data_IF_367646185929
#
_entry.id   IF_367646185929
#
_cell.length_a   1.000
_cell.length_b   1.000
_cell.length_c   1.000
_cell.angle_alpha   90.00
_cell.angle_beta   90.00
_cell.angle_gamma   90.00
#
_symmetry.space_group_name_H-M   'P 1'
#
loop_
_entity.id
_entity.type
_entity.pdbx_description
1 polymer ?
#
# COMPACT_ATOMS: atom_id res chain seq x y z
N UNK A 1 0.16 17.62 13.11
CA UNK A 1 -0.57 16.78 12.09
C UNK A 1 0.39 16.73 10.94
N UNK A 2 0.85 17.24 10.67
CA UNK A 2 2.15 16.65 9.17
C UNK A 2 2.85 15.95 9.51
N UNK A 3 3.53 15.90 11.02
CA UNK A 3 4.10 15.06 11.15
C UNK A 3 3.70 13.48 11.74
N UNK A 4 2.48 13.39 11.85
CA UNK A 4 2.02 11.90 11.78
C UNK A 4 1.85 11.56 10.48
N UNK A 5 0.89 12.31 9.66
CA UNK A 5 1.14 12.02 7.92
C UNK A 5 2.89 12.26 7.79
N UNK A 6 3.55 12.81 8.08
CA UNK A 6 5.40 12.65 7.70
C UNK A 6 5.10 11.25 8.10
N UNK A 7 5.22 10.60 9.61
CA UNK A 7 5.27 9.42 10.03
C UNK A 7 4.57 8.03 9.55
N UNK A 8 3.39 8.28 8.71
CA UNK A 8 2.43 7.63 7.85
C UNK A 8 3.40 7.25 6.77
N UNK A 9 4.01 8.62 6.01
CA UNK A 9 5.28 8.72 5.02
C UNK A 9 6.78 8.09 5.52
N UNK A 10 6.70 7.26 6.62
CA UNK A 10 8.37 6.96 6.79
C UNK A 10 8.58 5.44 7.55
N UNK A 11 7.79 4.39 6.59
CA UNK A 11 8.68 2.93 6.66
C UNK A 11 9.79 3.31 5.07
N UNK A 12 10.39 4.79 5.18
CA UNK A 12 11.07 4.71 3.97
C UNK A 12 10.58 5.24 2.97
N UNK A 13 9.88 6.55 3.17
CA UNK A 13 9.18 7.46 1.67
C UNK A 13 9.96 8.57 1.77
N UNK A 14 10.32 8.49 0.34
CA UNK A 14 11.65 9.77 0.03
C UNK A 14 10.38 10.56 -0.76
N UNK A 15 8.69 10.36 -0.93
CA UNK A 15 7.71 11.20 -1.06
C UNK A 15 6.44 11.31 -0.56
N UNK A 16 5.82 12.07 0.13
CA UNK A 16 4.62 11.89 0.81
C UNK A 16 3.87 12.15 -0.93
N UNK A 17 4.25 13.05 -1.49
CA UNK A 17 3.69 13.11 -2.57
C UNK A 17 3.20 11.82 -3.55
N UNK A 18 4.11 10.85 -3.71
CA UNK A 18 3.83 9.46 -4.62
C UNK A 18 2.54 8.72 -3.97
N UNK A 19 2.17 8.56 -2.53
CA UNK A 19 1.16 7.95 -2.30
C UNK A 19 0.11 8.35 -2.76
N UNK A 20 -0.29 9.96 -2.82
CA UNK A 20 -1.14 10.95 -3.91
C UNK A 20 -1.36 9.98 -5.17
N UNK A 21 -0.02 9.47 -5.76
CA UNK A 21 0.15 9.25 -6.96
C UNK A 21 -0.91 7.46 -7.23
N UNK A 22 -0.70 6.65 -6.18
CA UNK A 22 -1.74 5.53 -6.24
C UNK A 22 -2.76 5.76 -6.25
N UNK A 23 -3.53 6.67 -5.79
CA UNK A 23 -5.00 6.63 -5.57
C UNK A 23 -5.52 7.55 -6.47
N UNK A 24 -4.36 8.18 -7.61
CA UNK A 24 -5.38 9.11 -8.36
C UNK A 24 -4.82 8.32 -10.14
N UNK A 25 -4.22 7.37 -9.73
CA UNK A 25 -4.00 6.12 -11.02
C UNK A 25 -5.38 5.97 -11.53
N UNK A 26 -6.28 5.08 -10.67
CA UNK A 26 -7.33 5.03 -11.02
C UNK A 26 -8.48 6.00 -11.58
N UNK A 27 -8.54 6.95 -10.56
CA UNK A 27 -9.15 8.55 -11.13
C UNK A 27 -8.85 8.35 -12.37
N UNK A 28 -7.72 8.93 -12.51
CA UNK A 28 -6.79 9.34 -14.02
C UNK A 28 -7.57 8.70 -15.24
N UNK A 29 -7.08 7.12 -14.73
CA UNK A 29 -8.01 6.23 -15.95
C UNK A 29 -9.61 6.14 -16.08
N UNK A 30 -9.93 6.40 -15.17
CA UNK A 30 -11.91 6.32 -15.29
C UNK A 30 -12.19 7.68 -16.37
N UNK A 31 -11.02 8.99 -15.92
CA UNK A 31 -11.35 10.21 -16.34
C UNK A 31 -11.07 10.31 -17.97
N UNK A 32 -10.21 9.73 -18.21
CA UNK A 32 -8.96 9.40 -19.40
C UNK A 32 -10.17 8.91 -20.63
N UNK A 33 -11.13 7.57 -19.74
CA UNK A 33 -12.29 7.01 -20.51
C UNK A 33 -13.03 7.38 -20.63
N UNK A 34 -13.59 8.47 -19.82
CA UNK A 34 -14.60 9.53 -19.49
C UNK A 34 -14.92 11.33 -19.90
N UNK A 35 -13.75 11.50 -20.94
CA UNK A 35 -13.40 12.58 -20.41
C UNK A 35 -14.52 13.68 -20.78
N UNK A 36 -15.45 13.36 -21.21
CA UNK A 36 -16.81 14.41 -21.59
C UNK A 36 -17.83 14.38 -20.90
N UNK A 37 -17.80 13.43 -19.37
CA UNK A 37 -18.43 13.76 -18.37
C UNK A 37 -17.44 14.06 -16.90
N UNK A 38 -16.56 14.86 -17.53
CA UNK A 38 -15.54 15.94 -16.32
C UNK A 38 -16.58 17.25 -15.96
N UNK A 39 -16.80 17.43 -14.77
CA UNK A 39 -17.51 18.64 -14.40
C UNK A 39 -16.80 19.04 -12.98
N UNK A 40 -16.58 20.48 -12.95
CA UNK A 40 -16.04 20.95 -11.91
C UNK A 40 -16.24 20.61 -10.48
N UNK A 41 -17.70 19.96 -10.56
CA UNK A 41 -17.82 19.21 -8.81
C UNK A 41 -17.41 17.88 -8.70
N UNK A 42 -16.46 17.61 -9.68
CA UNK A 42 -16.01 16.17 -9.42
C UNK A 42 -14.69 16.06 -8.62
N UNK A 43 -14.01 17.53 -8.69
CA UNK A 43 -12.65 17.96 -8.07
C UNK A 43 -13.03 17.73 -6.49
N UNK A 44 -14.12 18.80 -6.11
CA UNK A 44 -14.41 18.77 -4.76
C UNK A 44 -14.85 17.07 -4.13
N UNK A 45 -15.47 16.58 -4.91
CA UNK A 45 -15.83 15.08 -4.74
C UNK A 45 -14.19 13.99 -4.25
N UNK A 46 -13.37 14.34 -5.56
CA UNK A 46 -11.83 14.08 -5.40
C UNK A 46 -10.95 14.48 -4.43
N UNK A 47 -11.02 15.40 -4.11
CA UNK A 47 -10.26 16.00 -2.72
C UNK A 47 -11.00 15.75 -1.42
N UNK A 48 -12.51 15.69 -1.33
CA UNK A 48 -12.74 15.29 -0.39
C UNK A 48 -12.45 13.06 -0.23
N UNK A 49 -12.46 12.72 -1.06
CA UNK A 49 -12.28 11.43 -1.33
C UNK A 49 -11.05 11.09 -1.04
N UNK A 50 -9.98 11.66 -1.19
CA UNK A 50 -8.41 11.91 -1.13
C UNK A 50 -8.17 12.40 -0.04
N UNK A 51 -9.28 13.23 1.00
CA UNK A 51 -8.94 13.92 2.36
C UNK A 51 -9.27 12.64 2.91
N UNK A 52 -10.32 11.85 3.12
CA UNK A 52 -10.73 10.84 3.55
C UNK A 52 -9.91 9.56 3.65
N UNK A 53 -9.22 9.14 2.52
CA UNK A 53 -8.69 8.14 2.54
C UNK A 53 -6.78 8.75 2.97
N UNK A 54 -6.14 10.21 3.11
CA UNK A 54 -5.67 9.96 3.71
C UNK A 54 -6.14 9.94 5.34
N UNK A 55 -6.92 10.37 6.09
CA UNK A 55 -7.80 10.21 7.23
C UNK A 55 -7.62 8.60 7.38
N UNK A 56 -8.50 7.60 6.78
CA UNK A 56 -7.87 6.11 7.02
C UNK A 56 -6.97 5.59 7.25
N UNK A 57 -5.45 5.63 6.42
CA UNK A 57 -4.27 5.52 6.65
C UNK A 57 -3.68 6.36 7.41
N UNK A 58 -3.97 8.14 7.88
CA UNK A 58 -3.49 7.85 9.24
C UNK A 58 -4.20 7.58 10.76
N UNK A 59 -5.03 7.05 10.39
CA UNK A 59 -5.81 6.31 11.29
C UNK A 59 -5.11 5.01 11.88
N UNK A 60 -4.83 4.32 10.59
CA UNK A 60 -4.65 2.67 10.55
C UNK A 60 -2.96 2.67 11.37
N UNK A 61 -1.97 3.97 10.58
CA UNK A 61 -0.56 3.73 11.29
C UNK A 61 -0.59 4.68 11.81
N UNK A 62 -1.66 5.41 12.86
CA UNK A 62 -1.28 6.03 13.86
C UNK A 62 -1.74 4.88 15.43
N UNK A 63 -2.40 3.92 15.30
CA UNK A 63 -2.77 3.17 16.32
C UNK A 63 -1.42 2.29 15.78
N UNK A 64 -1.00 1.67 14.90
CA UNK A 64 0.13 0.82 14.96
C UNK A 64 0.95 1.47 16.16
N UNK A 65 1.56 2.47 15.55
CA UNK A 65 2.53 2.93 16.19
C UNK A 65 2.10 3.66 17.69
N UNK A 66 1.53 3.50 17.91
CA UNK A 66 0.78 3.88 19.76
C UNK A 66 1.23 2.49 19.90
N UNK A 67 0.56 1.51 19.52
CA UNK A 67 0.39 -0.05 20.22
C UNK A 67 2.10 -0.78 20.12
N UNK A 68 2.75 -0.20 19.21
CA UNK A 68 4.10 -0.86 18.98
C UNK A 68 5.37 0.01 19.23
N UNK A 69 4.69 1.23 19.90
CA UNK A 69 5.82 2.33 20.73
C UNK A 69 7.13 1.74 21.71
N UNK A 70 7.42 0.22 21.97
CA UNK A 70 8.32 -0.34 22.37
C UNK A 70 9.12 -1.20 21.47
N UNK A 71 8.61 -1.57 20.22
CA UNK A 71 9.70 -2.50 19.46
C UNK A 71 9.56 -0.96 18.18
N UNK A 72 9.11 0.01 17.99
CA UNK A 72 8.99 0.89 17.37
C UNK A 72 10.92 2.29 17.60
N UNK A 73 10.56 1.86 18.82
CA UNK A 73 11.66 2.94 19.93
C UNK A 73 13.47 1.98 19.23
N UNK A 74 13.09 0.73 18.57
CA UNK A 74 14.58 0.31 18.81
C UNK A 74 14.39 -0.12 16.84
N UNK A 75 13.64 -0.70 16.40
CA UNK A 75 13.42 -0.66 14.98
C UNK A 75 13.48 0.39 14.25
N UNK A 76 12.35 1.63 14.50
CA UNK A 76 12.74 2.76 13.90
C UNK A 76 12.64 3.74 14.67
N UNK A 77 13.46 4.41 15.68
CA UNK A 77 13.74 5.25 16.39
C UNK A 77 13.38 6.40 15.72
N UNK A 78 13.55 7.49 14.59
CA UNK A 78 12.76 8.06 14.04
C UNK A 78 11.48 8.43 14.24
N UNK A 79 10.37 6.99 14.56
CA UNK A 79 9.07 7.49 14.44
C UNK A 79 8.79 8.26 15.20
N UNK A 80 7.45 9.36 15.37
CA UNK A 80 7.44 10.25 16.01
C UNK A 80 6.74 10.23 17.17
N UNK A 81 6.44 9.19 17.80
CA UNK A 81 5.79 8.63 18.58
C UNK A 81 6.90 7.77 19.64
N UNK A 82 7.71 7.25 18.78
CA UNK A 82 9.18 6.32 19.34
C UNK A 82 9.80 7.19 20.21
N UNK A 83 10.07 8.72 18.88
CA UNK A 83 11.32 9.46 19.07
C UNK A 83 10.67 9.95 20.63
N UNK A 84 9.66 10.68 20.53
CA UNK A 84 9.00 11.40 21.72
C UNK A 84 8.65 12.60 21.18
N UNK A 85 8.65 12.85 19.67
CA UNK A 85 8.88 14.20 19.76
C UNK A 85 6.62 14.50 19.25
N UNK A 86 6.17 13.13 19.69
CA UNK A 86 5.08 13.14 20.03
C UNK A 86 4.35 12.30 20.73
N UNK A 87 3.60 13.21 21.81
CA UNK A 87 2.69 12.61 23.30
C UNK A 87 2.46 11.43 22.82
N UNK A 88 1.62 10.86 23.63
CA UNK A 88 0.85 9.27 23.16
C UNK A 88 -0.49 9.66 23.41
N UNK A 89 -0.78 10.71 24.26
CA UNK A 89 -2.20 11.79 24.47
C UNK A 89 -2.45 12.18 22.99
N UNK A 90 -1.62 13.01 22.60
CA UNK A 90 -1.64 13.97 21.13
C UNK A 90 -1.38 13.06 19.64
N UNK A 91 -1.02 11.34 20.02
CA UNK A 91 -1.16 10.36 18.74
C UNK A 91 -2.65 10.08 19.08
N UNK A 92 -3.64 9.80 20.18
CA UNK A 92 -4.57 9.29 20.29
C UNK A 92 -5.53 10.59 20.18
N UNK A 93 -5.61 11.79 20.27
CA UNK A 93 -6.41 12.80 19.67
C UNK A 93 -6.18 12.84 18.02
N UNK A 94 -5.14 12.96 17.65
CA UNK A 94 -5.18 12.71 15.96
C UNK A 94 -5.71 11.19 14.97
N UNK A 95 -5.36 10.18 15.91
CA UNK A 95 -5.92 8.99 15.65
C UNK A 95 -7.06 9.08 15.37
N UNK A 96 -8.57 9.87 16.84
CA UNK A 96 -9.67 10.09 16.92
C UNK A 96 -10.14 11.13 15.89
N UNK A 97 -9.13 12.14 15.36
CA UNK A 97 -9.18 12.89 14.85
C UNK A 97 -10.01 12.32 13.31
N UNK A 98 -8.35 11.61 12.84
CA UNK A 98 -8.43 11.31 11.63
C UNK A 98 -10.12 10.39 11.54
N UNK A 99 -10.24 8.97 12.33
CA UNK A 99 -10.85 8.41 12.31
C UNK A 99 -12.57 8.51 11.71
N UNK A 100 -12.89 10.00 13.12
CA UNK A 100 -14.12 10.69 12.97
C UNK A 100 -14.38 11.56 11.41
N UNK A 101 -13.33 12.57 11.12
CA UNK A 101 -13.32 13.11 9.95
C UNK A 101 -13.12 12.07 8.85
N UNK A 102 -12.69 10.92 8.68
CA UNK A 102 -12.64 10.17 7.88
C UNK A 102 -13.98 9.42 7.37
N UNK A 103 -14.62 9.28 8.21
CA UNK A 103 -15.97 8.22 8.30
C UNK A 103 -17.24 9.52 8.28
N UNK A 104 -16.99 10.93 8.44
CA UNK A 104 -18.05 11.69 8.36
C UNK A 104 -17.68 12.02 6.60
N UNK A 105 -16.89 12.19 5.98
CA UNK A 105 -16.68 12.67 4.66
C UNK A 105 -16.90 11.47 3.85
N UNK A 106 -16.45 10.41 4.14
CA UNK A 106 -17.52 8.95 3.73
C UNK A 106 -18.89 8.85 3.69
N UNK A 107 -19.89 8.81 4.87
CA UNK A 107 -20.65 9.11 4.78
C UNK A 107 -21.61 10.52 4.16
N UNK A 108 -21.29 11.88 4.17
CA UNK A 108 -21.22 12.33 3.71
C UNK A 108 -21.51 12.92 1.98
N UNK A 109 -20.50 12.34 1.47
CA UNK A 109 -20.09 12.21 -0.19
C UNK A 109 -20.35 11.13 -0.72
N UNK A 110 -20.40 10.21 -0.07
CA UNK A 110 -19.67 9.04 -0.99
C UNK A 110 -21.01 7.60 -0.80
N UNK A 111 -22.05 7.77 0.42
CA UNK A 111 -22.90 7.10 0.08
C UNK A 111 -22.54 5.61 1.13
N UNK A 112 -23.79 4.69 1.51
CA UNK A 112 -23.72 3.92 2.58
C UNK A 112 -22.98 2.77 1.89
N UNK A 113 -22.35 2.50 1.08
CA UNK A 113 -21.62 1.20 0.23
C UNK A 113 -20.07 2.01 0.44
N UNK A 114 -19.67 2.86 -0.29
CA UNK A 114 -17.99 3.01 0.39
C UNK A 114 -18.11 3.60 1.60
N UNK A 115 -18.96 3.77 1.97
CA UNK A 115 -19.19 4.02 3.64
C UNK A 115 -18.76 2.38 4.54
N UNK A 116 -19.29 1.67 4.17
CA UNK A 116 -19.17 0.17 4.48
C UNK A 116 -17.87 -0.03 4.37
N UNK A 117 -17.03 -0.12 3.38
CA UNK A 117 -16.13 -0.75 2.72
C UNK A 117 -15.14 0.12 3.79
N UNK A 118 -15.50 1.51 4.25
CA UNK A 118 -14.05 2.41 4.75
C UNK A 118 -14.29 2.15 6.46
N UNK A 119 -15.04 1.69 6.48
CA UNK A 119 -15.34 1.17 8.08
C UNK A 119 -14.96 -0.47 8.44
N UNK A 120 -15.08 -0.97 7.25
CA UNK A 120 -14.47 -2.67 7.10
C UNK A 120 -12.79 -2.07 7.00
N UNK A 121 -12.00 -1.13 6.54
CA UNK A 121 -11.27 -1.05 6.20
C UNK A 121 -10.01 -0.68 7.52
N UNK A 122 -11.03 0.38 8.38
CA UNK A 122 -10.78 0.60 9.44
C UNK A 122 -10.50 -0.39 10.40
N UNK A 123 -11.75 -1.25 10.77
CA UNK A 123 -11.79 -2.40 11.36
C UNK A 123 -10.80 -3.36 11.36
N UNK A 124 -10.25 -3.49 9.81
CA UNK A 124 -8.95 -4.69 9.90
C UNK A 124 -8.07 -3.75 10.20
N UNK A 125 -7.86 -2.25 10.03
CA UNK A 125 -6.61 -2.17 10.10
C UNK A 125 -6.30 -1.74 12.31
N UNK A 126 -7.44 -1.96 13.23
CA UNK A 126 -7.82 -1.55 13.96
C UNK A 126 -7.71 -3.53 14.65
N UNK A 127 -8.21 -4.44 14.20
CA UNK A 127 -7.71 -5.71 14.40
C UNK A 127 -6.40 -6.37 14.58
N UNK A 128 -5.88 -5.81 13.13
CA UNK A 128 -4.69 -5.95 13.19
C UNK A 128 -3.25 -5.49 14.10
N UNK A 129 -3.54 -4.39 14.85
CA UNK A 129 -2.87 -3.58 15.83
C UNK A 129 -3.36 -3.95 17.12
N UNK A 130 -4.58 -3.90 17.44
CA UNK A 130 -4.63 -3.80 18.72
C UNK A 130 -5.42 -4.81 19.52
N UNK A 131 -5.03 -5.65 20.92
CA UNK A 131 -5.37 -6.73 21.71
C UNK A 131 -6.50 -6.59 21.68
N UNK A 132 -7.06 -7.86 22.26
CA UNK A 132 -6.77 -9.18 22.11
C UNK A 132 -6.41 -9.49 21.24
N UNK A 133 -6.83 -9.34 19.54
CA UNK A 133 -6.55 -9.70 18.73
C UNK A 133 -5.44 -9.58 18.35
N UNK A 134 -4.59 -8.38 17.53
CA UNK A 134 -3.47 -7.92 17.44
C UNK A 134 -3.11 -9.19 15.84
N UNK A 135 -3.72 -8.93 15.15
CA UNK A 135 -3.55 -10.15 13.95
C UNK A 135 -2.10 -10.01 13.28
N UNK A 136 -1.41 -9.02 13.31
CA UNK A 136 -0.21 -8.87 12.91
C UNK A 136 0.73 -10.04 13.24
N UNK A 137 0.60 -10.09 14.79
CA UNK A 137 1.36 -11.10 15.30
C UNK A 137 1.01 -13.11 14.38
N UNK A 138 0.24 -13.07 13.81
CA UNK A 138 0.03 -14.20 12.74
C UNK A 138 0.29 -13.84 11.51
N UNK A 139 1.04 -14.55 11.05
CA UNK A 139 1.69 -14.01 9.42
C UNK A 139 0.65 -14.08 8.46
N UNK A 140 -0.20 -15.30 8.51
CA UNK A 140 -1.27 -15.34 7.23
C UNK A 140 -2.07 -14.50 7.32
N UNK A 141 -2.61 -14.17 8.61
CA UNK A 141 -3.78 -13.04 9.08
C UNK A 141 -3.17 -11.80 8.51
N UNK A 142 -1.92 -10.69 9.16
CA UNK A 142 -1.69 -10.23 8.84
C UNK A 142 -1.53 -10.02 7.19
N UNK A 143 -1.20 -10.95 6.22
CA UNK A 143 -0.50 -10.77 4.92
C UNK A 143 -2.13 -10.68 4.09
N UNK A 144 -3.45 -11.45 4.77
CA UNK A 144 -4.49 -11.18 4.64
C UNK A 144 -5.42 -9.71 4.41
N UNK A 145 -5.08 -9.60 5.58
CA UNK A 145 -5.71 -8.18 5.49
C UNK A 145 -4.64 -7.02 5.15
N UNK A 146 -3.78 -7.13 4.66
CA UNK A 146 -2.44 -6.40 3.90
C UNK A 146 -3.10 -6.34 2.48
N UNK A 147 -3.57 -7.63 2.20
CA UNK A 147 -3.73 -7.61 0.78
C UNK A 147 -5.08 -7.18 0.42
N UNK A 148 -6.10 -7.74 1.35
CA UNK A 148 -7.59 -6.70 1.65
C UNK A 148 -7.77 -5.23 1.35
N UNK A 149 -7.16 -4.78 2.46
CA UNK A 149 -7.15 -3.87 2.86
C UNK A 149 -6.31 -2.66 1.11
N UNK A 150 -5.35 -3.09 1.14
CA UNK A 150 -4.26 -2.13 0.42
C UNK A 150 -4.27 -2.64 -1.10
N UNK A 151 -4.38 -3.97 -1.33
CA UNK A 151 -4.76 -4.49 -2.37
C UNK A 151 -6.23 -4.77 -3.15
N UNK A 152 -6.86 -4.94 -2.62
CA UNK A 152 -8.28 -5.02 -3.32
C UNK A 152 -9.38 -3.94 -2.96
N UNK A 153 -9.31 -3.75 -1.31
CA UNK A 153 -11.00 -2.62 -1.05
C UNK A 153 -10.40 -1.13 -1.44
N UNK A 154 -8.67 -1.01 -1.41
CA UNK A 154 -8.21 0.80 -1.96
C UNK A 154 -8.74 0.44 -3.15
N UNK A 155 -8.36 -0.38 -4.10
CA UNK A 155 -8.61 -0.49 -5.72
C UNK A 155 -10.17 -0.50 -5.90
N UNK A 156 -10.88 -1.49 -5.90
CA UNK A 156 -11.90 -1.38 -6.21
C UNK A 156 -12.91 -0.22 -5.38
N UNK A 157 -12.83 0.14 -4.39
CA UNK A 157 -13.12 1.33 -3.46
C UNK A 157 -13.22 2.49 -4.36
N UNK A 158 -11.61 3.17 -4.79
CA UNK A 158 -11.46 4.61 -5.47
C UNK A 158 -12.37 4.27 -6.87
N UNK A 159 -12.26 2.97 -7.55
CA UNK A 159 -13.01 3.32 -8.89
C UNK A 159 -13.99 3.28 -9.25
N UNK A 160 -14.75 2.65 -8.19
CA UNK A 160 -16.36 2.62 -7.91
C UNK A 160 -16.81 3.80 -7.11
N UNK A 161 -16.20 4.67 -6.67
CA UNK A 161 -16.46 5.78 -6.18
C UNK A 161 -16.18 6.88 -7.61
N UNK A 162 -15.06 6.62 -8.24
CA UNK A 162 -15.08 7.75 -9.05
C UNK A 162 -16.39 7.20 -10.27
N UNK A 163 -16.61 6.29 -10.63
CA UNK A 163 -17.37 5.71 -11.71
C UNK A 163 -18.73 6.02 -11.02
N UNK A 164 -19.43 5.84 -10.25
CA UNK A 164 -20.37 6.54 -9.09
C UNK A 164 -20.16 7.87 -9.41
N UNK A 165 -19.06 9.07 -9.08
CA UNK A 165 -19.15 10.29 -9.12
C UNK A 165 -19.59 10.89 -10.34
N UNK A 166 -19.27 9.92 -11.69
CA UNK A 166 -19.11 10.27 -13.03
C UNK A 166 -20.94 9.97 -13.56
N UNK A 167 -21.46 9.46 -12.73
CA UNK A 167 -23.19 8.71 -13.08
C UNK A 167 -22.66 7.41 -13.35
N UNK A 168 -22.12 6.58 -13.54
CA UNK A 168 -21.88 5.24 -14.30
C UNK A 168 -21.95 4.45 -13.47
N UNK A 169 -22.97 3.20 -13.57
CA UNK A 169 -22.78 2.02 -12.78
C UNK A 169 -21.63 1.31 -13.04
N UNK A 170 -21.20 0.62 -11.72
CA UNK A 170 -19.66 -0.21 -11.46
C UNK A 170 -19.34 -0.83 -12.39
N UNK A 171 -18.29 -1.11 -13.37
CA UNK A 171 -18.27 -2.69 -14.45
C UNK A 171 -16.69 -2.49 -14.23
N UNK A 172 -16.25 -4.16 -14.14
CA UNK A 172 -15.03 -4.18 -14.64
C UNK A 172 -14.41 -4.24 -15.78
N UNK A 173 -13.55 -3.07 -15.99
CA UNK A 173 -12.57 -3.35 -17.33
C UNK A 173 -11.57 -3.96 -16.96
N UNK A 174 -10.74 -4.95 -18.39
CA UNK A 174 -9.64 -5.79 -18.27
C UNK A 174 -8.79 -4.93 -17.31
N UNK A 175 -8.01 -4.09 -17.57
CA UNK A 175 -6.99 -2.80 -16.83
C UNK A 175 -7.63 -2.76 -15.05
N UNK A 176 -8.90 -2.77 -15.23
CA UNK A 176 -9.19 -2.59 -13.60
C UNK A 176 -8.77 -3.73 -12.89
N UNK A 177 -9.42 -5.21 -13.65
CA UNK A 177 -9.12 -5.78 -13.20
C UNK A 177 -7.67 -6.65 -12.69
N UNK A 178 -7.06 -6.41 -13.92
CA UNK A 178 -5.43 -6.50 -14.04
C UNK A 178 -4.87 -5.97 -12.51
N UNK A 179 -4.67 -3.82 -12.66
CA UNK A 179 -4.09 -3.60 -11.43
C UNK A 179 -5.03 -4.25 -10.14
N UNK A 180 -5.84 -4.05 -9.81
CA UNK A 180 -6.52 -5.00 -8.35
C UNK A 180 -6.16 -6.56 -8.48
N UNK A 181 -6.05 -7.46 -9.24
CA UNK A 181 -5.25 -8.48 -9.28
C UNK A 181 -3.78 -8.32 -9.25
N UNK A 182 -3.19 -7.70 -9.86
CA UNK A 182 -1.28 -7.03 -9.78
C UNK A 182 -1.16 -6.53 -8.14
N UNK A 183 -2.20 -5.41 -8.00
CA UNK A 183 -1.25 -5.18 -6.88
C UNK A 183 -1.65 -6.09 -5.37
N UNK A 184 -3.19 -6.17 -5.52
CA UNK A 184 -3.23 -7.56 -4.50
C UNK A 184 -1.95 -8.27 -4.59
N UNK A 185 -1.52 -8.78 -5.21
CA UNK A 185 -0.31 -9.90 -5.47
C UNK A 185 1.00 -9.52 -4.87
N UNK A 186 1.03 -8.19 -5.40
CA UNK A 186 2.03 -7.12 -4.77
C UNK A 186 2.09 -6.77 -3.55
N UNK A 187 0.92 -6.30 -2.83
CA UNK A 187 0.42 -6.49 -1.42
C UNK A 187 1.34 -7.79 -0.44
N UNK A 188 0.85 -8.58 -1.21
CA UNK A 188 1.58 -10.16 -0.44
C UNK A 188 3.02 -9.65 -1.15
N UNK A 189 3.68 -9.74 -1.48
CA UNK A 189 5.26 -9.57 -1.70
C UNK A 189 5.82 -8.43 -0.29
N UNK A 190 5.43 -7.19 -0.48
CA UNK A 190 4.94 -6.10 0.54
C UNK A 190 5.03 -6.62 2.20
N UNK A 191 3.88 -7.50 2.19
CA UNK A 191 3.07 -8.79 3.52
C UNK A 191 4.60 -9.42 4.61
N UNK A 192 5.35 -9.85 3.00
CA UNK A 192 6.48 -10.62 3.27
C UNK A 192 7.90 -10.11 3.60
N UNK A 193 8.25 -9.01 2.76
CA UNK A 193 9.61 -8.53 3.08
C UNK A 193 9.12 -7.21 3.97
N UNK A 194 8.26 -6.98 4.21
CA UNK A 194 7.88 -5.96 5.39
C UNK A 194 9.08 -5.99 6.51
N UNK A 195 9.46 -6.87 7.25
CA UNK A 195 10.15 -7.17 8.21
C UNK A 195 11.33 -7.55 8.00
N UNK A 196 12.13 -7.63 6.82
CA UNK A 196 13.60 -7.46 6.49
C UNK A 196 14.42 -6.22 7.41
N UNK A 197 13.80 -4.84 6.85
CA UNK A 197 14.63 -4.11 7.74
C UNK A 197 14.70 -4.32 8.86
N UNK A 198 13.61 -5.04 9.71
CA UNK A 198 13.39 -5.15 11.11
C UNK A 198 14.11 -6.29 11.71
N UNK A 199 15.33 -7.24 11.11
CA UNK A 199 15.40 -8.57 11.19
C UNK A 199 16.13 -8.57 12.28
N UNK A 200 17.23 -7.47 12.32
CA UNK A 200 18.62 -7.34 13.87
C UNK A 200 17.92 -6.98 14.80
N UNK A 201 16.95 -5.99 14.51
CA UNK A 201 16.40 -5.91 16.22
C UNK A 201 15.14 -6.40 16.45
N UNK A 202 14.59 -7.64 15.81
CA UNK A 202 13.64 -8.56 16.02
C UNK A 202 14.61 -9.95 16.45
N UNK A 203 15.59 -10.44 16.00
CA UNK A 203 16.56 -11.06 16.97
C UNK A 203 16.51 -10.73 17.93
N UNK A 204 17.37 -9.27 18.57
CA UNK A 204 18.05 -8.94 19.75
C UNK A 204 16.62 -8.63 21.02
N UNK A 205 15.77 -8.68 20.33
CA UNK A 205 14.07 -8.56 21.64
C UNK A 205 14.08 -10.15 21.25
N UNK A 206 13.88 -10.91 20.52
CA UNK A 206 13.31 -12.39 20.41
C UNK A 206 11.98 -12.19 19.89
N UNK A 207 11.76 -11.30 18.73
CA UNK A 207 11.00 -11.10 18.24
C UNK A 207 10.15 -12.39 16.92
N UNK A 208 9.70 -13.49 16.73
CA UNK A 208 9.51 -14.26 16.08
C UNK A 208 9.21 -13.68 14.83
N UNK A 209 9.44 -13.55 13.63
CA UNK A 209 9.09 -12.95 12.47
C UNK A 209 9.46 -14.21 11.47
N UNK A 210 8.75 -14.03 9.98
CA UNK A 210 9.31 -14.86 9.04
C UNK A 210 10.68 -14.44 8.68
N UNK A 211 11.44 -13.63 8.66
CA UNK A 211 12.27 -12.98 8.35
C UNK A 211 13.46 -13.65 9.36
N UNK A 212 12.92 -13.30 10.65
CA UNK A 212 13.87 -14.36 11.89
C UNK A 212 14.04 -15.57 11.88
N UNK A 213 12.82 -16.44 11.21
CA UNK A 213 12.61 -17.72 11.04
C UNK A 213 13.10 -18.74 9.84
N UNK A 214 13.24 -18.18 8.82
CA UNK A 214 12.85 -18.65 7.84
C UNK A 214 14.65 -18.22 7.13
N UNK A 215 15.47 -16.74 7.54
CA UNK A 215 16.32 -16.33 7.46
C UNK A 215 15.93 -14.98 6.25
N UNK A 216 16.75 -14.19 6.13
CA UNK A 216 16.47 -12.66 5.29
C UNK A 216 16.85 -13.30 4.16
N UNK A 217 17.92 -14.00 3.55
CA UNK A 217 17.84 -14.88 2.33
C UNK A 217 16.78 -15.15 1.61
N UNK A 218 15.97 -16.11 2.48
CA UNK A 218 15.16 -16.72 1.98
C UNK A 218 13.49 -16.15 1.35
N UNK A 219 13.60 -14.48 2.44
CA UNK A 219 12.63 -14.16 2.35
C UNK A 219 12.64 -13.43 1.28
N UNK A 220 14.19 -12.40 1.12
CA UNK A 220 14.05 -11.85 0.00
C UNK A 220 13.73 -12.11 -1.59
N UNK A 221 14.65 -13.96 -1.74
CA UNK A 221 13.93 -14.78 -2.80
C UNK A 221 12.47 -15.12 -2.80
N UNK A 222 11.95 -15.18 -1.52
CA UNK A 222 10.55 -15.61 -2.05
C UNK A 222 9.70 -14.53 -2.29
N UNK A 223 10.26 -13.11 -1.77
CA UNK A 223 9.01 -11.69 -2.79
C UNK A 223 10.07 -12.01 -3.83
N UNK A 224 11.21 -11.82 -3.75
CA UNK A 224 11.67 -11.32 -5.59
C UNK A 224 10.82 -12.13 -6.73
N UNK A 225 11.00 -13.75 -6.20
CA UNK A 225 10.32 -14.88 -6.96
C UNK A 225 8.63 -14.97 -7.41
N UNK A 226 7.52 -14.05 -6.23
CA UNK A 226 6.52 -13.85 -6.09
C UNK A 226 6.07 -12.66 -7.40
N UNK A 227 7.13 -11.53 -6.97
CA UNK A 227 6.96 -10.33 -7.46
C UNK A 227 7.93 -10.42 -9.25
N UNK A 228 8.09 -11.31 -9.41
CA UNK A 228 8.68 -11.84 -10.58
C UNK A 228 7.46 -12.65 -11.63
N UNK A 229 7.17 -13.81 -11.06
CA UNK A 229 6.16 -13.98 -11.27
C UNK A 229 5.19 -13.35 -11.89
N UNK A 230 4.57 -12.55 -11.13
CA UNK A 230 3.69 -11.46 -10.97
C UNK A 230 3.64 -10.55 -12.23
N UNK A 231 5.10 -10.06 -12.85
CA UNK A 231 6.01 -9.31 -13.61
C UNK A 231 5.71 -10.73 -15.01
N UNK A 232 6.04 -11.73 -14.79
CA UNK A 232 5.75 -12.58 -16.22
C UNK A 232 4.08 -12.51 -16.59
N UNK A 233 3.43 -12.53 -15.03
CA UNK A 233 2.07 -13.11 -15.50
C UNK A 233 1.06 -11.93 -15.80
N UNK A 234 1.83 -10.26 -16.17
CA UNK A 234 1.54 -8.91 -16.44
C UNK A 234 2.13 -9.03 -18.36
N UNK A 235 2.81 -9.88 -18.65
CA UNK A 235 3.51 -9.70 -20.01
C UNK A 235 2.70 -10.57 -20.36
N UNK A 236 2.37 -11.91 -20.09
CA UNK A 236 1.65 -13.14 -20.65
C UNK A 236 0.16 -12.31 -20.99
N UNK A 237 -0.26 -11.59 -19.87
CA UNK A 237 -1.71 -11.18 -20.11
C UNK A 237 -1.54 -9.58 -21.15
N UNK A 238 -0.64 -9.04 -21.42
CA UNK A 238 0.07 -8.04 -22.83
C UNK A 238 -0.36 -9.23 -24.27
N UNK A 239 0.44 -10.26 -24.26
CA UNK A 239 0.55 -10.99 -24.66
C UNK A 239 -0.71 -11.59 -25.58
N UNK A 240 -1.66 -12.22 -24.43
CA UNK A 240 -2.77 -13.34 -24.70
C UNK A 240 -4.34 -11.85 -24.75
N UNK A 241 -4.19 -11.10 -24.23
CA UNK A 241 -5.26 -10.42 -25.00
C UNK A 241 -5.01 -8.97 -25.35
N UNK A 242 -4.44 -8.78 -26.48
CA UNK A 242 -4.05 -7.66 -27.67
C UNK A 242 -4.69 -6.46 -27.36
N UNK A 243 -6.04 -6.67 -27.67
CA UNK A 243 -7.15 -5.81 -27.58
C UNK A 243 -7.47 -5.46 -26.67
N UNK A 244 -7.26 -5.62 -25.03
CA UNK A 244 -7.44 -5.32 -23.58
C UNK A 244 -5.94 -4.13 -23.36
N UNK A 245 -5.00 -4.34 -23.47
CA UNK A 245 -3.90 -3.92 -23.33
C UNK A 245 -3.26 -3.68 -24.28
N UNK A 246 -2.28 -2.45 -24.00
CA UNK A 246 -1.37 -2.01 -25.24
C UNK A 246 -0.01 -2.96 -24.93
N UNK A 247 0.09 -3.38 -26.00
CA UNK A 247 1.51 -4.42 -26.08
C UNK A 247 3.06 -3.72 -25.96
N UNK A 248 3.05 -2.73 -26.98
CA UNK A 248 4.15 -1.88 -26.89
C UNK A 248 4.85 -1.34 -25.97
N UNK A 249 3.29 -1.20 -25.00
CA UNK A 249 3.93 -0.27 -23.48
C UNK A 249 3.92 -1.10 -22.33
N UNK A 250 3.29 -2.21 -22.54
CA UNK A 250 3.10 -3.56 -21.18
C UNK A 250 4.15 -4.15 -21.28
N UNK A 251 4.52 -4.41 -22.47
CA UNK A 251 5.84 -6.11 -22.50
C UNK A 251 7.23 -5.17 -22.54
N UNK A 252 7.46 -4.17 -23.23
CA UNK A 252 8.76 -3.59 -22.48
C UNK A 252 8.91 -3.21 -21.68
N UNK A 253 8.26 -2.61 -20.47
CA UNK A 253 8.57 -2.18 -19.58
C UNK A 253 8.04 -3.16 -18.36
N UNK A 254 6.84 -3.92 -17.84
CA UNK A 254 7.45 -5.34 -17.48
C UNK A 254 8.66 -5.91 -17.19
N UNK A 255 8.62 -6.09 -18.55
CA UNK A 255 10.19 -6.72 -18.76
C UNK A 255 11.46 -5.58 -17.99
N UNK A 256 11.66 -4.53 -18.65
CA UNK A 256 12.68 -3.28 -17.68
C UNK A 256 12.36 -3.48 -15.95
N UNK A 257 10.91 -4.27 -15.38
CA UNK A 257 10.98 -3.71 -14.13
C UNK A 257 11.46 -5.18 -13.60
N UNK A 258 11.14 -6.14 -14.32
CA UNK A 258 11.65 -7.62 -13.63
C UNK A 258 12.80 -7.83 -14.04
N UNK A 259 13.11 -6.89 -15.06
CA UNK A 259 14.85 -7.68 -14.87
C UNK A 259 15.77 -6.41 -13.97
N UNK A 260 14.96 -5.06 -13.27
CA UNK A 260 15.55 -4.69 -12.49
C UNK A 260 15.29 -5.10 -11.10
N UNK A 261 14.18 -5.97 -10.91
CA UNK A 261 14.03 -6.49 -9.58
C UNK A 261 15.25 -7.80 -9.39
N UNK A 262 15.36 -8.71 -10.79
CA UNK A 262 16.37 -9.56 -10.51
C UNK A 262 17.86 -8.64 -10.62
N UNK A 263 18.28 -8.10 -10.65
CA UNK A 263 19.49 -7.20 -10.29
C UNK A 263 19.85 -6.54 -9.49
N UNK A 264 18.39 -6.26 -8.89
CA UNK A 264 18.42 -5.76 -7.43
C UNK A 264 18.38 -6.86 -6.28
N UNK A 265 17.79 -8.32 -6.57
CA UNK A 265 17.96 -9.08 -5.68
C UNK A 265 19.41 -9.81 -5.75
N UNK A 266 20.03 -9.51 -6.83
CA UNK A 266 21.36 -9.60 -6.76
C UNK A 266 22.72 -9.00 -6.29
N UNK A 267 22.27 -7.58 -6.37
CA UNK A 267 23.09 -7.01 -5.40
C UNK A 267 22.74 -7.11 -3.75
N UNK A 268 21.58 -7.42 -3.90
CA UNK A 268 21.32 -7.72 -2.13
C UNK A 268 22.19 -9.07 -1.63
N UNK A 269 21.83 -9.96 -2.28
CA UNK A 269 22.91 -11.09 -2.19
C UNK A 269 24.45 -10.97 -2.56
N UNK A 270 25.07 -10.11 -3.13
CA UNK A 270 26.29 -9.92 -3.35
C UNK A 270 26.80 -8.75 -1.71
N UNK A 271 26.24 -7.83 -1.11
CA UNK A 271 26.39 -7.13 -0.26
C UNK A 271 26.09 -8.04 1.06
N UNK A 272 25.76 -9.06 1.12
CA UNK A 272 25.75 -10.47 2.16
C UNK A 272 24.52 -10.08 3.31
N UNK A 273 23.84 -9.50 2.73
CA UNK A 273 22.46 -8.60 3.55
C UNK A 273 22.56 -7.81 4.60
N UNK A 274 23.27 -7.01 4.49
CA UNK A 274 23.57 -5.72 5.71
C UNK A 274 22.28 -4.70 5.71
N UNK A 275 22.12 -4.44 6.70
CA UNK A 275 21.02 -3.80 7.17
C UNK A 275 21.31 -2.87 6.11
N UNK A 276 22.17 -1.90 5.39
CA UNK A 276 21.53 -0.59 4.69
C UNK A 276 21.69 -1.28 2.91
N UNK A 277 22.16 -2.66 2.50
CA UNK A 277 21.51 -3.15 1.59
C UNK A 277 19.88 -3.67 1.49
N UNK A 278 19.72 -4.64 2.87
CA UNK A 278 18.10 -4.82 3.12
C UNK A 278 17.28 -3.36 2.84
N UNK A 279 17.77 -2.55 3.68
CA UNK A 279 16.97 -1.07 3.58
C UNK A 279 16.27 -0.25 2.24
N UNK A 280 17.93 -0.57 1.53
CA UNK A 280 18.00 0.05 0.22
C UNK A 280 16.98 -1.49 -1.20
N UNK A 281 17.17 -2.43 -0.41
CA UNK A 281 16.05 -2.98 -1.53
C UNK A 281 14.64 -2.77 -1.24
N UNK A 282 14.24 -2.55 0.11
CA UNK A 282 13.26 -2.80 0.47
C UNK A 282 12.18 -1.67 0.54
N UNK A 283 13.08 -0.29 0.21
CA UNK A 283 12.83 1.00 -1.06
C UNK A 283 12.72 0.37 -1.82
N UNK A 284 13.53 -0.34 -2.37
CA UNK A 284 13.58 -0.26 -4.08
C UNK A 284 11.88 -1.08 -4.25
N UNK A 285 12.00 -2.36 -3.48
CA UNK A 285 10.19 -3.03 -3.93
C UNK A 285 9.42 -2.05 -3.82
N UNK A 286 9.45 -0.94 -2.32
CA UNK A 286 8.27 0.30 -2.88
C UNK A 286 8.18 1.33 -3.94
N UNK A 287 9.86 1.34 -4.56
CA UNK A 287 9.14 2.10 -6.17
C UNK A 287 9.08 1.27 -7.08
N UNK A 288 9.08 0.13 -7.40
CA UNK A 288 8.58 -0.60 -8.05
C UNK A 288 7.03 -0.71 -7.89
N UNK A 289 6.43 -1.25 -6.41
CA UNK A 289 5.12 -0.41 -6.62
C UNK A 289 4.61 0.75 -6.91
N UNK A 290 5.58 1.39 -6.71
CA UNK A 290 4.73 3.12 -7.23
C UNK A 290 4.74 3.30 -8.87
N UNK A 291 5.96 2.35 -8.92
CA UNK A 291 5.92 2.88 -10.76
C UNK A 291 4.94 1.95 -11.45
N UNK A 292 4.03 1.24 -10.67
CA UNK A 292 2.93 0.50 -11.15
C UNK A 292 1.74 1.22 -11.81
N UNK A 293 1.57 2.12 -10.69
CA UNK A 293 0.52 3.03 -10.15
C UNK A 293 0.77 4.39 -11.38
N UNK A 294 1.86 4.59 -11.31
CA UNK A 294 2.41 5.63 -12.35
C UNK A 294 2.25 5.20 -14.07
N UNK A 295 2.23 3.77 -14.09
CA UNK A 295 2.57 3.57 -15.51
C UNK A 295 0.73 2.99 -15.71
N UNK A 296 0.10 2.91 -14.94
CA UNK A 296 -1.26 2.03 -14.87
C UNK A 296 -2.55 2.65 -16.00
N UNK A 297 -2.74 4.28 -15.68
CA UNK A 297 -3.42 4.59 -16.66
C UNK A 297 -3.44 4.74 -18.64
N UNK A 298 -1.93 4.39 -18.67
CA UNK A 298 -1.48 3.88 -19.95
C UNK A 298 -1.65 2.47 -20.37
N UNK A 299 -1.87 1.86 -19.64
CA UNK A 299 -1.68 0.25 -20.29
C UNK A 299 -2.74 0.03 -20.95
#
# INVERSE_FOLDING_TARGET
MLEILASSYDTWDCSGLLNLHLRSSLVARALIENSHLIKWSLLFKAFSGLFALICGNGYIVGINQIYDIGIDRVNKPYLPVAAGDLSIQTAWLLVIFFAVTGLLIVAAYFGPFITSLYCLGLFLGTIYSVPPFRMKRFPVAAFLIIATVRGFLLNFGVYYATRAALGLAFEWSSPVAFITTFVTLFALVIAITKDLPDVEGDRKFQISTFATKLGVRNIAFLGSGLLLLNYIASIFAAIYMPQAFKRNLMIPLHTVLALSLIFQTWVLEKANYTKEAIAGFYRFIWNLFYAEYIIFPFI
#
